data_IF_452506648508
#
_entry.id   IF_452506648508
#
_cell.length_a   1.000
_cell.length_b   1.000
_cell.length_c   1.000
_cell.angle_alpha   90.00
_cell.angle_beta   90.00
_cell.angle_gamma   90.00
#
_symmetry.space_group_name_H-M   'P 1'
#
loop_
_entity.id
_entity.type
_entity.pdbx_description
1 polymer ?
#
# COMPACT_ATOMS: atom_id res chain seq x y z
N UNK A 1 -31.50 -24.59 -3.02
CA UNK A 1 -32.88 -23.47 -2.69
C UNK A 1 -32.80 -22.36 -1.86
N UNK A 2 -33.27 -21.29 -1.19
CA UNK A 2 -33.35 -20.70 -0.30
C UNK A 2 -31.74 -19.99 0.35
N UNK A 3 -31.48 -18.75 0.40
CA UNK A 3 -32.08 -17.48 0.38
C UNK A 3 -31.27 -16.52 0.14
N UNK A 4 -32.01 -14.96 0.34
CA UNK A 4 -31.43 -13.79 0.04
C UNK A 4 -30.36 -13.48 1.35
N UNK A 5 -29.34 -12.24 0.66
CA UNK A 5 -28.88 -11.30 1.24
C UNK A 5 -28.23 -10.34 0.30
N UNK A 6 -29.31 -9.32 -0.33
CA UNK A 6 -29.44 -8.31 0.47
C UNK A 6 -28.04 -7.38 0.93
N UNK A 7 -27.88 -6.36 -0.28
CA UNK A 7 -26.61 -5.61 -0.19
C UNK A 7 -26.96 -4.21 0.41
N UNK A 8 -26.79 -3.24 1.60
CA UNK A 8 -27.00 -2.37 1.89
C UNK A 8 -26.13 -1.20 1.15
N UNK A 9 -26.42 -0.49 0.83
CA UNK A 9 -25.68 0.91 0.09
C UNK A 9 -24.39 1.86 0.68
N UNK A 10 -23.66 1.61 0.22
CA UNK A 10 -22.66 2.84 0.97
C UNK A 10 -22.53 4.11 0.11
N UNK A 11 -22.69 5.31 0.88
CA UNK A 11 -23.43 6.43 0.38
C UNK A 11 -22.82 7.32 -0.66
N UNK A 12 -23.50 8.27 -0.89
CA UNK A 12 -23.83 9.03 -1.98
C UNK A 12 -22.72 10.16 -2.64
N UNK A 13 -21.84 9.90 -3.99
CA UNK A 13 -20.60 10.90 -4.38
C UNK A 13 -21.64 11.95 -5.25
N UNK A 14 -23.02 12.95 -4.49
CA UNK A 14 -23.06 13.77 -4.89
C UNK A 14 -22.14 15.47 -5.62
N UNK A 15 -22.44 15.71 -6.66
CA UNK A 15 -21.62 16.82 -7.20
C UNK A 15 -20.76 16.84 -8.26
N UNK A 16 -20.04 15.42 -8.85
CA UNK A 16 -19.40 15.48 -9.66
C UNK A 16 -20.27 15.40 -11.13
N UNK A 17 -20.11 16.32 -12.50
CA UNK A 17 -20.65 16.41 -13.26
C UNK A 17 -20.34 15.66 -14.43
N UNK A 18 -21.46 15.42 -15.14
CA UNK A 18 -21.61 14.13 -16.41
C UNK A 18 -19.88 14.36 -17.43
N UNK A 19 -19.29 15.42 -17.28
CA UNK A 19 -18.59 15.06 -18.23
C UNK A 19 -17.33 15.05 -17.58
N UNK A 20 -17.10 15.08 -16.42
CA UNK A 20 -16.03 13.98 -15.37
C UNK A 20 -15.92 13.26 -15.09
N UNK A 21 -17.20 12.47 -15.17
CA UNK A 21 -18.05 10.84 -14.95
C UNK A 21 -17.48 10.31 -16.68
N UNK A 22 -17.55 10.87 -17.66
CA UNK A 22 -17.07 10.36 -18.50
C UNK A 22 -15.96 10.38 -19.36
N UNK A 23 -14.68 11.86 -18.90
CA UNK A 23 -13.10 11.40 -18.83
C UNK A 23 -12.65 10.45 -17.63
N UNK A 24 -13.44 10.19 -16.94
CA UNK A 24 -12.93 8.88 -15.52
C UNK A 24 -13.44 8.09 -16.40
N UNK A 25 -14.72 7.34 -17.13
CA UNK A 25 -14.93 6.05 -17.14
C UNK A 25 -13.55 6.29 -18.66
N UNK A 26 -13.54 6.92 -19.28
CA UNK A 26 -12.68 7.18 -20.56
C UNK A 26 -11.06 6.63 -20.47
N UNK A 27 -10.51 7.12 -19.18
CA UNK A 27 -9.28 6.97 -18.37
C UNK A 27 -9.29 5.50 -18.22
N UNK A 28 -10.98 4.74 -17.59
CA UNK A 28 -10.69 3.34 -17.46
C UNK A 28 -11.41 2.38 -18.64
N UNK A 29 -11.69 2.99 -19.37
CA UNK A 29 -11.42 2.06 -20.91
C UNK A 29 -10.63 2.06 -21.78
N UNK A 30 -9.51 3.15 -21.43
CA UNK A 30 -8.40 3.02 -21.87
C UNK A 30 -7.09 1.94 -21.32
N UNK A 31 -6.96 2.21 -20.14
CA UNK A 31 -6.54 1.36 -19.12
C UNK A 31 -7.12 -0.33 -19.15
N UNK A 32 -8.35 -0.35 -19.50
CA UNK A 32 -8.67 -1.85 -20.09
C UNK A 32 -8.99 -2.33 -21.06
N UNK A 33 -8.29 -2.00 -21.79
CA UNK A 33 -7.95 -2.05 -23.36
C UNK A 33 -6.60 -3.12 -22.96
N UNK A 34 -5.52 -2.71 -22.48
CA UNK A 34 -4.30 -3.36 -22.03
C UNK A 34 -4.12 -4.61 -21.99
N UNK A 35 -5.50 -4.92 -20.31
CA UNK A 35 -5.66 -5.76 -20.17
C UNK A 35 -6.48 -7.01 -21.38
N UNK A 36 -6.75 -6.46 -22.45
CA UNK A 36 -7.33 -6.99 -23.30
C UNK A 36 -7.00 -8.47 -23.76
N UNK A 37 -6.13 -8.70 -23.39
CA UNK A 37 -5.25 -10.05 -24.41
C UNK A 37 -4.69 -11.10 -22.92
N UNK A 38 -5.34 -10.77 -21.67
CA UNK A 38 -4.76 -11.29 -20.40
C UNK A 38 -5.86 -12.59 -20.38
N UNK A 39 -5.53 -13.87 -19.97
CA UNK A 39 -6.26 -14.99 -19.78
C UNK A 39 -7.21 -14.52 -18.49
N UNK A 40 -8.73 -13.88 -17.85
CA UNK A 40 -9.44 -14.04 -17.04
C UNK A 40 -10.02 -14.61 -16.46
N UNK A 41 -9.19 -16.14 -16.25
CA UNK A 41 -9.61 -17.05 -15.57
C UNK A 41 -9.84 -17.55 -14.04
N UNK A 42 -8.66 -16.60 -13.57
CA UNK A 42 -7.78 -15.81 -13.22
C UNK A 42 -8.46 -13.91 -13.42
N UNK A 43 -9.63 -14.04 -12.79
CA UNK A 43 -9.31 -12.81 -11.67
C UNK A 43 -8.77 -13.02 -10.41
N UNK A 44 -7.71 -12.76 -10.35
CA UNK A 44 -7.33 -12.65 -8.74
C UNK A 44 -7.09 -11.65 -7.82
N UNK A 45 -7.34 -12.48 -6.48
CA UNK A 45 -7.49 -11.45 -5.10
C UNK A 45 -7.05 -10.12 -4.93
N UNK A 46 -7.76 -9.12 -5.43
CA UNK A 46 -7.67 -7.84 -5.23
C UNK A 46 -5.90 -7.57 -5.81
N UNK A 47 -6.12 -7.54 -6.81
CA UNK A 47 -4.32 -6.38 -7.55
C UNK A 47 -4.43 -5.61 -6.93
N UNK A 48 -3.97 -4.71 -5.63
CA UNK A 48 -3.96 -3.46 -5.33
C UNK A 48 -2.49 -3.23 -6.55
N UNK A 49 -2.58 -2.23 -7.50
CA UNK A 49 -1.52 -1.36 -7.78
C UNK A 49 -0.42 -1.16 -6.82
N UNK A 50 0.78 -0.87 -7.31
CA UNK A 50 1.74 -0.42 -6.54
C UNK A 50 1.80 1.21 -5.91
N UNK A 51 1.64 0.77 -4.57
CA UNK A 51 1.01 2.69 -3.84
C UNK A 51 2.22 3.76 -4.42
N UNK A 52 1.96 4.48 -5.43
CA UNK A 52 2.84 5.60 -6.00
C UNK A 52 3.59 5.99 -4.43
N UNK A 53 4.79 6.94 -4.89
CA UNK A 53 5.72 7.35 -4.04
C UNK A 53 4.83 8.84 -3.88
N UNK A 54 4.79 9.27 -4.82
CA UNK A 54 3.75 10.88 -4.89
C UNK A 54 2.77 11.09 -5.85
N UNK A 55 1.46 10.76 -5.79
CA UNK A 55 -0.02 11.49 -6.27
C UNK A 55 -0.50 12.99 -6.29
N UNK A 56 0.57 13.81 -7.08
CA UNK A 56 0.18 15.13 -7.38
C UNK A 56 -0.21 16.01 -6.03
N UNK A 57 -0.88 15.95 -5.49
CA UNK A 57 -1.46 16.57 -4.16
C UNK A 57 -1.43 15.88 -3.03
N UNK A 58 -1.13 14.81 -3.21
CA UNK A 58 -0.86 13.57 -1.75
C UNK A 58 0.53 12.91 -1.91
N UNK A 59 0.52 13.05 0.11
CA UNK A 59 1.69 12.44 0.47
C UNK A 59 1.03 10.68 0.92
N UNK A 60 0.31 10.29 0.09
CA UNK A 60 -0.01 8.57 0.24
C UNK A 60 0.95 7.95 0.93
N UNK A 61 2.35 7.54 0.28
CA UNK A 61 3.27 7.13 0.77
C UNK A 61 4.07 7.13 2.14
N UNK A 62 4.44 8.64 2.69
CA UNK A 62 4.54 8.89 3.90
C UNK A 62 3.43 8.74 4.62
N UNK A 63 2.28 9.09 4.81
CA UNK A 63 1.13 8.86 5.23
C UNK A 63 0.98 7.37 5.71
N UNK A 64 1.44 6.55 4.91
CA UNK A 64 1.22 5.09 5.19
C UNK A 64 2.46 4.92 6.49
N UNK A 65 3.68 4.80 5.75
CA UNK A 65 4.84 5.02 6.88
C UNK A 65 4.04 5.72 7.98
N UNK A 66 3.79 6.42 8.52
CA UNK A 66 3.82 7.43 9.85
C UNK A 66 2.76 6.29 10.54
N UNK A 67 1.56 5.69 9.64
CA UNK A 67 0.43 4.81 10.50
C UNK A 67 1.30 3.34 10.42
N UNK A 68 2.48 3.23 10.23
CA UNK A 68 3.11 2.01 10.49
C UNK A 68 4.35 2.36 11.74
N UNK A 69 4.63 3.74 11.88
CA UNK A 69 5.44 4.16 13.05
C UNK A 69 4.76 4.06 14.45
N UNK A 70 2.95 4.57 14.44
CA UNK A 70 2.09 4.23 15.02
C UNK A 70 1.83 3.28 15.64
N UNK A 71 1.59 2.16 14.83
CA UNK A 71 1.65 0.71 15.40
C UNK A 71 2.50 0.09 15.53
N UNK A 72 4.00 1.00 15.48
CA UNK A 72 5.25 -0.38 15.91
C UNK A 72 5.28 0.27 17.58
N UNK A 73 5.25 -1.35 18.29
CA UNK A 73 5.57 -1.17 19.85
C UNK A 73 7.18 -1.37 20.14
N UNK A 74 7.90 -0.46 18.99
CA UNK A 74 9.14 -0.47 19.78
C UNK A 74 9.31 0.72 20.61
N UNK A 75 10.38 0.28 21.73
CA UNK A 75 10.38 1.36 23.09
C UNK A 75 11.70 2.54 23.05
N UNK A 76 12.28 2.24 21.60
CA UNK A 76 12.89 3.06 21.18
C UNK A 76 12.66 4.22 19.80
N UNK A 77 11.64 3.66 19.23
CA UNK A 77 11.73 4.30 18.03
C UNK A 77 12.40 5.45 17.74
N UNK A 78 12.80 5.63 16.76
CA UNK A 78 13.15 7.16 16.00
C UNK A 78 12.31 7.79 15.77
N UNK A 79 11.70 9.16 16.01
CA UNK A 79 10.57 10.05 15.38
C UNK A 79 10.84 9.81 13.92
N UNK A 80 9.99 9.63 13.22
CA UNK A 80 10.06 9.35 11.37
C UNK A 80 10.75 8.21 10.91
N UNK A 81 11.45 7.42 11.82
CA UNK A 81 12.19 6.51 11.27
C UNK A 81 12.16 5.95 9.74
N UNK A 82 10.72 5.39 9.85
CA UNK A 82 10.40 4.63 7.93
C UNK A 82 9.89 5.80 7.21
N UNK A 83 9.21 6.83 8.01
CA UNK A 83 9.03 8.72 7.03
C UNK A 83 10.33 8.55 6.57
N UNK A 84 11.69 8.97 7.23
CA UNK A 84 12.87 9.56 6.59
C UNK A 84 13.30 8.70 5.74
N UNK A 85 12.98 7.38 5.72
CA UNK A 85 13.66 6.27 4.78
C UNK A 85 12.17 6.34 3.52
N UNK A 86 11.60 6.60 3.36
CA UNK A 86 10.04 6.67 2.91
C UNK A 86 10.28 6.26 0.95
N UNK A 87 11.64 6.70 0.36
CA UNK A 87 11.69 7.07 -1.03
C UNK A 87 13.01 5.48 -1.27
N UNK A 88 13.33 4.92 0.09
CA UNK A 88 13.99 3.70 -0.11
C UNK A 88 13.41 2.68 0.52
N UNK A 89 12.14 2.45 0.94
CA UNK A 89 11.37 1.49 1.50
C UNK A 89 10.45 1.72 -0.10
N UNK A 90 10.06 2.59 -0.51
CA UNK A 90 9.30 2.21 -1.85
C UNK A 90 10.06 1.62 -3.22
N UNK A 91 11.12 2.12 -3.23
CA UNK A 91 12.32 1.20 -4.20
C UNK A 91 12.31 -0.08 -3.65
N UNK A 92 12.90 -0.22 -2.63
CA UNK A 92 13.24 -2.04 -2.16
C UNK A 92 11.55 -2.79 -2.22
N UNK A 93 10.23 -1.83 -2.13
CA UNK A 93 9.18 -2.46 -2.01
C UNK A 93 8.39 -2.85 -2.97
N UNK A 94 8.83 -1.75 -4.39
CA UNK A 94 8.34 -1.52 -5.63
C UNK A 94 6.97 -0.84 -5.31
N UNK A 95 7.26 -0.11 -3.90
CA UNK A 95 5.39 0.62 -3.49
C UNK A 95 4.43 -0.51 -3.28
N UNK A 96 4.41 -2.34 -3.23
CA UNK A 96 3.37 -3.27 -2.85
C UNK A 96 3.62 -2.95 -1.46
N UNK A 97 2.41 -2.73 -0.83
CA UNK A 97 1.67 -3.12 0.57
C UNK A 97 2.32 -4.00 1.22
N UNK A 98 1.90 -4.97 0.48
CA UNK A 98 2.44 -6.55 1.14
C UNK A 98 4.17 -6.58 1.49
N UNK A 99 4.91 -6.25 1.01
CA UNK A 99 6.18 -6.53 0.96
C UNK A 99 6.43 -5.31 1.99
N UNK A 100 6.14 -4.23 1.78
CA UNK A 100 6.30 -3.08 2.89
C UNK A 100 5.65 -3.72 4.27
N UNK A 101 5.18 -4.28 4.53
CA UNK A 101 4.30 -4.84 5.51
C UNK A 101 5.42 -5.98 6.13
N UNK A 102 5.43 -7.12 5.41
CA UNK A 102 6.26 -7.94 5.25
C UNK A 102 7.59 -7.68 5.95
N UNK A 103 8.41 -6.45 4.87
CA UNK A 103 9.65 -5.73 5.79
C UNK A 103 9.91 -5.21 7.16
N UNK A 104 8.75 -4.42 7.47
CA UNK A 104 8.40 -3.61 8.52
C UNK A 104 8.11 -4.90 10.08
N UNK A 105 7.79 -5.60 9.61
CA UNK A 105 7.53 -6.91 10.50
C UNK A 105 8.60 -7.41 10.71
N UNK A 106 8.93 -7.62 9.82
CA UNK A 106 10.29 -8.53 10.26
C UNK A 106 11.70 -7.59 10.50
N UNK A 107 11.52 -6.99 10.00
CA UNK A 107 12.85 -5.84 10.56
C UNK A 107 12.22 -5.40 11.82
N UNK A 108 11.20 -4.81 12.68
CA UNK A 108 10.51 -4.97 14.23
C UNK A 108 10.83 -5.97 14.83
N UNK A 109 10.79 -7.36 14.44
CA UNK A 109 11.24 -9.14 15.12
C UNK A 109 12.62 -8.66 15.78
N UNK A 110 13.25 -8.22 14.10
CA UNK A 110 14.59 -8.45 14.44
C UNK A 110 15.42 -7.52 15.51
N UNK A 111 14.41 -5.99 15.47
CA UNK A 111 15.10 -5.04 16.20
C UNK A 111 14.76 -4.78 17.80
N UNK A 112 13.76 -6.09 18.25
CA UNK A 112 13.47 -6.42 19.71
C UNK A 112 14.40 -7.63 20.14
N UNK A 113 15.07 -8.72 18.82
CA UNK A 113 15.38 -9.61 18.99
C UNK A 113 17.01 -9.14 19.53
N UNK A 114 17.98 -8.41 19.06
CA UNK A 114 18.96 -7.84 19.01
C UNK A 114 18.79 -6.36 20.13
N UNK A 115 17.83 -6.41 20.69
CA UNK A 115 18.08 -5.35 21.72
C UNK A 115 18.13 -3.88 21.30
N UNK A 116 17.77 -3.48 20.15
CA UNK A 116 17.74 -2.13 19.68
C UNK A 116 17.02 -1.30 19.77
N UNK A 117 15.35 -2.23 19.21
CA UNK A 117 14.31 -1.56 19.34
C UNK A 117 14.24 -0.15 18.88
N UNK A 118 14.58 -0.04 17.76
CA UNK A 118 14.69 1.13 16.49
C UNK A 118 15.16 0.13 15.29
N UNK A 119 14.25 1.36 14.18
CA UNK A 119 14.62 0.73 12.81
C UNK A 119 15.58 1.70 12.27
N UNK A 120 16.36 1.19 11.89
CA UNK A 120 17.39 2.23 11.20
C UNK A 120 17.52 1.36 10.06
N UNK A 121 17.97 2.10 8.63
CA UNK A 121 18.34 2.04 7.12
C UNK A 121 18.94 0.36 7.20
N UNK A 122 20.32 0.71 7.97
CA UNK A 122 21.04 -0.52 7.75
C UNK A 122 20.13 -2.01 7.94
N UNK A 123 19.50 -2.01 9.28
CA UNK A 123 18.42 -2.96 10.19
C UNK A 123 17.19 -3.56 8.83
N UNK A 124 17.07 -2.32 8.02
CA UNK A 124 16.10 -2.57 7.08
C UNK A 124 17.11 -3.29 5.78
N UNK A 125 17.83 -2.72 5.49
CA UNK A 125 19.32 -3.63 4.32
C UNK A 125 19.49 -4.85 4.50
N UNK A 126 19.44 -5.56 6.01
CA UNK A 126 19.73 -6.96 6.03
C UNK A 126 18.66 -8.14 5.86
N UNK A 127 17.44 -7.23 6.00
CA UNK A 127 15.97 -7.83 5.65
C UNK A 127 15.63 -8.46 4.81
N UNK A 128 15.79 -9.97 4.06
CA UNK A 128 15.45 -10.08 2.94
C UNK A 128 13.67 -10.16 2.79
N UNK A 129 13.09 -10.17 1.34
CA UNK A 129 12.07 -9.86 0.75
C UNK A 129 11.90 -11.08 0.02
N UNK A 130 10.23 -11.77 -0.13
CA UNK A 130 10.31 -12.54 -1.03
C UNK A 130 10.94 -14.11 -0.98
N UNK A 131 10.86 -14.68 0.06
CA UNK A 131 10.81 -16.05 -0.13
C UNK A 131 9.37 -16.79 -0.41
#
# INVERSE_FOLDING_TARGET
MIQHLVQEPLPQAEGLRHDQWRAIEDARRRTSRLAAHIDPSRLPVTWLDPIPLYDGDHETWPSLLCGFEEALCLHRLSPHALVREAKYLHHRTGGYLKLLSQLICQAAITAIEEGIEDITKDLLEDIDIGG
#
